data_IF_055746131135
#
_entry.id   IF_055746131135
#
_cell.length_a   1.000
_cell.length_b   1.000
_cell.length_c   1.000
_cell.angle_alpha   90.00
_cell.angle_beta   90.00
_cell.angle_gamma   90.00
#
_symmetry.space_group_name_H-M   'P 1'
#
loop_
_entity.id
_entity.type
_entity.pdbx_description
1 polymer ?
#
# COMPACT_ATOMS: atom_id res chain seq x y z
N UNK A 1 2.70 16.18 3.93
CA UNK A 1 3.55 14.55 4.22
C UNK A 1 2.36 13.42 4.95
N UNK A 2 1.91 12.72 4.17
CA UNK A 2 1.08 11.41 4.52
C UNK A 2 1.39 10.66 5.75
N UNK A 3 0.34 10.65 6.64
CA UNK A 3 0.85 9.17 7.53
C UNK A 3 0.11 7.40 7.15
N UNK A 4 1.44 6.96 7.57
CA UNK A 4 0.96 5.35 7.16
C UNK A 4 1.00 4.17 8.17
N UNK A 5 0.13 3.35 8.67
CA UNK A 5 0.44 2.92 10.04
C UNK A 5 -0.21 1.12 9.24
N UNK A 6 1.04 0.30 9.84
CA UNK A 6 0.31 -1.67 9.73
C UNK A 6 0.19 -1.68 10.93
N UNK A 7 -0.59 -3.00 11.40
CA UNK A 7 -1.01 -3.68 12.48
C UNK A 7 -0.97 -4.99 12.23
N UNK A 8 -0.36 -6.18 13.03
CA UNK A 8 -0.44 -7.61 12.82
C UNK A 8 -1.20 -7.44 14.47
N UNK A 9 -2.06 -8.43 14.67
CA UNK A 9 -2.60 -8.59 15.99
C UNK A 9 -2.97 -10.42 16.16
N UNK A 10 -3.31 -10.53 17.13
CA UNK A 10 -4.56 -12.14 17.72
C UNK A 10 -5.51 -11.45 17.50
N UNK A 11 -6.56 -10.59 16.97
CA UNK A 11 -8.12 -10.13 16.68
C UNK A 11 -7.97 -9.22 15.95
N UNK A 12 -8.89 -8.26 15.47
CA UNK A 12 -9.61 -7.71 14.57
C UNK A 12 -8.22 -6.39 15.17
N UNK A 13 -8.06 -5.85 13.70
CA UNK A 13 -7.18 -4.57 14.03
C UNK A 13 -7.90 -2.83 13.54
N UNK A 14 -8.86 -3.35 13.20
CA UNK A 14 -9.61 -2.12 12.51
C UNK A 14 -9.48 -0.87 13.27
N UNK A 15 -10.32 -1.63 14.46
CA UNK A 15 -10.01 -0.08 15.68
C UNK A 15 -8.80 0.48 15.86
N UNK A 16 -8.06 -0.26 16.29
CA UNK A 16 -6.32 -0.09 16.52
C UNK A 16 -5.76 0.96 15.23
N UNK A 17 -5.79 0.27 13.81
CA UNK A 17 -5.80 1.29 12.90
C UNK A 17 -6.91 2.66 13.04
N UNK A 18 -8.02 2.54 12.84
CA UNK A 18 -8.36 3.79 12.93
C UNK A 18 -8.29 4.66 14.05
N UNK A 19 -7.69 4.34 15.55
CA UNK A 19 -7.09 5.20 16.27
C UNK A 19 -5.97 5.84 16.14
N UNK A 20 -5.18 5.15 15.66
CA UNK A 20 -4.03 5.23 15.14
C UNK A 20 -3.74 6.28 13.90
N UNK A 21 -4.56 6.16 12.94
CA UNK A 21 -4.83 7.21 11.73
C UNK A 21 -5.59 8.85 12.78
N UNK A 22 -6.05 8.55 13.84
CA UNK A 22 -6.88 9.10 13.98
C UNK A 22 -5.88 10.39 15.08
N UNK A 23 -4.60 9.38 15.63
CA UNK A 23 -3.75 10.33 16.12
C UNK A 23 -3.00 10.65 15.36
N UNK A 24 -2.48 10.57 13.82
CA UNK A 24 -1.38 10.83 12.86
C UNK A 24 -2.42 12.16 11.92
N UNK A 25 -3.74 12.08 12.38
CA UNK A 25 -4.64 12.72 11.47
C UNK A 25 -3.97 14.13 10.99
N UNK A 26 -3.34 14.64 11.80
CA UNK A 26 -2.53 15.86 11.44
C UNK A 26 -1.33 15.51 10.06
N UNK A 27 -0.69 14.79 9.84
CA UNK A 27 -0.23 14.46 8.29
C UNK A 27 -0.80 14.30 7.37
N UNK A 28 -2.06 14.13 7.53
CA UNK A 28 -3.18 14.00 6.12
C UNK A 28 -5.02 14.39 6.26
N UNK A 29 -5.43 14.76 5.72
CA UNK A 29 -6.95 15.35 5.82
C UNK A 29 -7.39 15.49 4.80
N UNK A 30 -6.65 14.93 3.51
CA UNK A 30 -7.86 15.00 2.30
C UNK A 30 -8.48 13.63 1.75
N UNK A 31 -7.86 12.36 2.11
CA UNK A 31 -8.29 11.47 2.04
C UNK A 31 -8.04 10.35 3.64
N UNK A 32 -8.79 9.32 3.43
CA UNK A 32 -8.06 8.32 4.47
C UNK A 32 -8.74 7.29 4.25
N UNK A 33 -8.16 5.61 4.12
CA UNK A 33 -8.46 4.29 3.81
C UNK A 33 -7.45 3.15 5.17
N UNK A 34 -8.41 2.64 4.77
CA UNK A 34 -8.61 1.23 6.06
C UNK A 34 -8.25 -0.05 4.73
N UNK A 35 -7.38 -0.72 5.21
CA UNK A 35 -7.57 -2.44 4.20
C UNK A 35 -6.57 -3.34 5.50
N UNK A 36 -7.75 -4.11 5.72
CA UNK A 36 -7.25 -5.47 6.28
C UNK A 36 -7.56 -6.48 5.92
N UNK A 37 -6.94 -7.40 6.67
CA UNK A 37 -7.03 -8.96 5.93
C UNK A 37 -7.32 -10.11 7.28
N UNK A 38 -7.78 -11.03 6.86
CA UNK A 38 -8.10 -12.40 7.64
C UNK A 38 -7.11 -13.46 7.33
N UNK A 39 -6.30 -13.31 6.19
CA UNK A 39 -5.10 -14.05 6.00
C UNK A 39 -5.78 -14.62 4.21
N UNK A 40 -7.02 -14.73 4.02
CA UNK A 40 -7.65 -14.89 2.71
C UNK A 40 -8.02 -13.72 2.09
N UNK A 41 -8.69 -12.99 2.81
CA UNK A 41 -9.59 -12.10 2.21
C UNK A 41 -9.68 -10.44 2.77
N UNK A 42 -9.42 -9.65 1.67
CA UNK A 42 -9.18 -8.39 2.01
C UNK A 42 -10.66 -7.19 2.02
N UNK A 43 -10.34 -6.83 2.82
CA UNK A 43 -11.79 -6.02 3.25
C UNK A 43 -11.35 -4.02 2.93
N UNK A 44 -11.29 -3.69 2.16
CA UNK A 44 -11.14 -2.02 1.80
C UNK A 44 -12.36 -1.03 2.54
N UNK A 45 -12.07 0.07 2.84
CA UNK A 45 -12.61 1.37 2.63
C UNK A 45 -11.64 2.03 2.52
N UNK A 46 -11.97 3.01 1.71
CA UNK A 46 -10.96 4.38 1.62
C UNK A 46 -12.19 5.61 0.79
N UNK A 47 -11.98 6.81 1.42
CA UNK A 47 -12.46 7.63 0.82
C UNK A 47 -12.28 8.88 0.50
N UNK A 48 -12.32 10.19 0.48
CA UNK A 48 -11.96 11.50 0.49
C UNK A 48 -12.57 11.84 1.65
N UNK A 49 -11.88 12.88 3.09
CA UNK A 49 -12.25 13.36 3.60
C UNK A 49 -11.38 13.06 5.27
N UNK A 50 -11.71 13.26 6.41
CA UNK A 50 -10.79 12.94 7.95
C UNK A 50 -11.18 11.44 7.61
N UNK A 51 -10.67 10.81 9.28
CA UNK A 51 -10.80 9.67 9.50
C UNK A 51 -12.06 9.65 10.01
N UNK A 52 -12.69 10.15 10.70
CA UNK A 52 -13.89 10.21 11.08
C UNK A 52 -15.05 10.39 10.02
N UNK A 53 -14.75 10.98 8.94
CA UNK A 53 -15.57 11.33 8.36
C UNK A 53 -16.07 10.04 7.09
N UNK A 54 -14.95 9.09 7.11
CA UNK A 54 -14.57 8.10 6.32
C UNK A 54 -15.29 7.25 6.78
N UNK A 55 -15.27 6.74 8.02
CA UNK A 55 -15.50 5.54 8.95
C UNK A 55 -16.33 5.49 9.69
N UNK A 56 -17.85 5.30 9.52
CA UNK A 56 -18.82 5.09 10.43
C UNK A 56 -18.59 3.49 10.95
N UNK A 57 -19.55 3.43 12.13
CA UNK A 57 -19.38 2.11 12.63
C UNK A 57 -19.96 0.95 11.76
N UNK A 58 -20.77 0.93 10.55
CA UNK A 58 -20.80 0.62 9.73
C UNK A 58 -19.89 -0.31 8.48
N UNK A 59 -18.98 0.76 8.61
CA UNK A 59 -17.89 0.77 7.87
C UNK A 59 -16.82 -0.33 8.87
N UNK A 60 -16.52 0.27 9.61
CA UNK A 60 -16.21 -0.76 11.06
C UNK A 60 -16.04 -1.83 11.33
N UNK A 61 -17.21 -2.20 10.99
CA UNK A 61 -17.69 -3.96 11.12
C UNK A 61 -17.10 -4.68 10.02
N UNK A 62 -16.95 -4.01 8.66
CA UNK A 62 -17.12 -4.58 7.47
C UNK A 62 -15.53 -4.57 7.12
N UNK A 63 -14.54 -4.36 8.18
CA UNK A 63 -13.35 -4.61 7.95
C UNK A 63 -12.47 -5.49 9.13
N UNK A 64 -13.21 -6.50 8.16
CA UNK A 64 -12.63 -8.15 9.51
C UNK A 64 -10.95 -8.31 9.02
N UNK A 65 -10.59 -9.00 10.04
CA UNK A 65 -9.06 -9.77 10.18
C UNK A 65 -7.89 -9.05 10.75
N UNK A 66 -6.65 -9.80 11.04
CA UNK A 66 -6.42 -9.78 12.22
C UNK A 66 -4.54 -8.54 11.83
N UNK A 67 -5.01 -8.57 10.40
CA UNK A 67 -3.55 -8.03 9.65
C UNK A 67 -4.15 -6.71 8.62
N UNK A 68 -3.70 -5.87 8.54
CA UNK A 68 -4.13 -4.46 8.21
C UNK A 68 -3.08 -3.09 8.02
N UNK A 69 -3.08 -2.63 7.13
CA UNK A 69 -3.01 -1.36 7.05
C UNK A 69 -3.89 -0.19 7.13
N UNK A 70 -3.23 1.31 7.15
CA UNK A 70 -4.48 2.34 7.08
C UNK A 70 -3.60 3.85 6.42
N UNK A 71 -3.94 4.31 5.91
CA UNK A 71 -3.23 5.45 5.31
C UNK A 71 -4.32 7.04 5.34
N UNK A 72 -3.95 8.13 6.03
CA UNK A 72 -3.89 9.51 5.84
C UNK A 72 -3.58 10.02 4.62
N UNK A 73 -3.78 10.95 3.87
CA UNK A 73 -3.32 11.19 2.71
C UNK A 73 -2.93 13.04 2.36
N UNK A 74 -2.09 13.63 2.03
CA UNK A 74 -2.07 14.77 2.40
C UNK A 74 -1.80 14.95 0.68
N UNK A 75 -2.68 16.08 0.17
CA UNK A 75 -3.07 16.09 -1.03
C UNK A 75 -1.34 16.71 -1.89
N UNK A 76 -1.21 16.02 -3.00
CA UNK A 76 -0.41 16.48 -3.62
C UNK A 76 -1.32 17.32 -5.14
N UNK A 77 -0.50 18.06 -5.36
CA UNK A 77 -0.81 19.34 -6.54
C UNK A 77 -2.00 18.82 -7.69
N UNK A 78 -3.12 18.98 -7.71
CA UNK A 78 -3.83 18.23 -9.01
C UNK A 78 -5.07 17.47 -9.38
N UNK A 79 -4.81 16.25 -8.43
CA UNK A 79 -5.79 15.19 -8.70
C UNK A 79 -7.52 15.03 -8.02
N UNK A 80 -7.70 14.46 -8.47
CA UNK A 80 -9.26 13.65 -8.10
C UNK A 80 -8.93 12.80 -6.77
N UNK A 81 -8.90 13.35 -5.71
CA UNK A 81 -8.86 12.89 -4.42
C UNK A 81 -9.32 11.46 -3.80
N UNK A 82 -10.35 11.15 -4.44
CA UNK A 82 -10.81 9.75 -4.24
C UNK A 82 -10.16 8.62 -4.72
N UNK A 83 -9.41 9.01 -6.18
CA UNK A 83 -9.61 7.59 -6.89
C UNK A 83 -7.67 7.56 -6.70
N UNK A 84 -7.53 8.65 -5.50
CA UNK A 84 -5.65 8.40 -4.98
C UNK A 84 -5.95 8.23 -3.97
N UNK A 85 -6.94 7.91 -2.93
CA UNK A 85 -6.85 7.44 -1.88
C UNK A 85 -6.52 6.00 -1.57
N UNK A 86 -5.70 6.18 -0.81
CA UNK A 86 -4.45 5.02 -0.29
C UNK A 86 -5.22 3.95 1.30
N UNK A 87 -4.85 2.82 1.05
CA UNK A 87 -3.70 1.96 0.29
C UNK A 87 -4.35 1.49 -1.23
N UNK A 88 -3.38 1.62 -1.85
CA UNK A 88 -3.83 0.87 -3.12
C UNK A 88 -3.76 -1.27 -2.96
N UNK A 89 -4.38 -1.70 -3.82
CA UNK A 89 -4.57 -2.76 -4.18
C UNK A 89 -4.16 -3.36 -5.38
N UNK A 90 -3.37 -4.68 -5.54
CA UNK A 90 -3.26 -5.42 -6.56
C UNK A 90 -3.45 -6.82 -6.58
N UNK A 91 -4.29 -7.89 -6.96
CA UNK A 91 -4.49 -9.51 -6.51
C UNK A 91 -3.21 -10.03 -6.97
N UNK A 92 -2.31 -9.65 -7.94
CA UNK A 92 -1.26 -10.92 -8.53
C UNK A 92 0.15 -9.96 -8.19
N UNK A 93 1.31 -10.77 -7.72
CA UNK A 93 0.85 -11.84 -6.89
C UNK A 93 0.53 -11.71 -5.54
N UNK A 94 0.39 -12.81 -5.05
CA UNK A 94 -0.46 -13.08 -3.56
C UNK A 94 -1.15 -12.04 -3.26
N UNK A 95 -1.93 -10.97 -3.96
CA UNK A 95 -2.49 -9.93 -3.50
C UNK A 95 -1.82 -9.23 -2.59
N UNK A 96 -1.67 -8.03 -3.23
CA UNK A 96 -0.84 -7.02 -2.54
C UNK A 96 -1.38 -5.66 -1.87
N UNK A 97 -1.25 -4.89 -1.12
CA UNK A 97 -1.71 -3.57 -0.44
C UNK A 97 -0.41 -2.70 -0.13
N UNK A 98 -0.37 -1.37 -0.31
CA UNK A 98 0.47 -0.79 -0.55
C UNK A 98 0.28 0.93 0.35
N UNK A 99 0.88 1.10 1.65
CA UNK A 99 0.31 2.80 1.64
C UNK A 99 2.14 3.03 1.70
N UNK A 100 2.20 4.32 1.07
CA UNK A 100 3.45 5.21 0.65
C UNK A 100 3.26 6.57 1.54
N UNK A 101 4.35 6.66 1.71
CA UNK A 101 4.04 8.43 2.05
C UNK A 101 5.64 8.60 1.35
N UNK A 102 5.58 9.86 0.66
CA UNK A 102 6.80 10.17 -0.76
C UNK A 102 6.65 10.51 -1.82
N UNK A 103 7.68 10.47 -2.80
CA UNK A 103 7.16 11.23 -3.95
C UNK A 103 8.60 10.13 -5.06
N UNK A 104 7.48 9.80 -6.46
CA UNK A 104 8.86 9.06 -6.97
C UNK A 104 8.82 10.31 -8.36
N UNK A 105 10.41 9.95 -8.70
CA UNK A 105 10.56 11.14 -9.38
C UNK A 105 10.64 10.33 -11.10
N UNK A 106 9.96 9.17 -11.11
CA UNK A 106 10.37 8.77 -12.30
C UNK A 106 9.10 7.64 -12.50
N UNK A 107 7.95 7.52 -11.76
CA UNK A 107 6.79 7.34 -11.98
C UNK A 107 6.23 7.16 -13.40
N UNK A 108 6.38 7.73 -14.11
CA UNK A 108 5.97 8.21 -15.33
C UNK A 108 6.85 7.33 -16.25
N UNK A 109 7.90 6.95 -16.12
CA UNK A 109 9.45 6.37 -17.06
C UNK A 109 8.76 4.65 -16.90
N UNK A 110 8.63 4.62 -15.48
CA UNK A 110 8.11 3.39 -14.63
C UNK A 110 6.85 2.21 -15.47
N UNK A 111 6.22 3.50 -15.28
CA UNK A 111 4.65 3.26 -15.54
C UNK A 111 4.20 2.99 -17.20
N UNK A 112 5.25 3.67 -18.07
CA UNK A 112 5.48 2.62 -19.49
C UNK A 112 6.21 1.49 -19.71
N UNK A 113 6.85 1.03 -18.76
CA UNK A 113 7.73 0.05 -18.78
C UNK A 113 7.18 -0.82 -18.34
N UNK A 114 6.25 -0.43 -16.49
CA UNK A 114 4.96 -1.78 -16.57
C UNK A 114 4.14 -2.15 -17.57
N UNK A 115 3.55 -1.21 -18.29
CA UNK A 115 2.45 -1.52 -19.82
C UNK A 115 3.42 -2.08 -20.33
N UNK A 116 4.39 -2.35 -20.56
CA UNK A 116 5.02 -3.03 -22.13
C UNK A 116 5.49 -4.04 -21.72
N UNK A 117 6.04 -4.08 -20.59
CA UNK A 117 6.52 -5.98 -19.83
C UNK A 117 5.47 -6.37 -19.21
N UNK A 118 4.27 -5.98 -18.73
CA UNK A 118 3.89 -7.03 -17.95
C UNK A 118 1.95 -6.96 -18.32
N UNK A 119 2.02 -5.84 -19.17
CA UNK A 119 0.70 -5.52 -19.62
C UNK A 119 -0.20 -4.80 -18.48
N UNK A 120 0.49 -4.25 -17.49
CA UNK A 120 0.01 -3.67 -16.07
C UNK A 120 -0.69 -2.00 -16.73
N UNK A 121 -1.89 -1.95 -16.44
CA UNK A 121 -2.83 -0.73 -16.74
C UNK A 121 -2.89 -0.08 -15.32
N UNK A 122 -2.04 1.23 -15.14
CA UNK A 122 -2.16 2.39 -14.32
C UNK A 122 -3.54 2.92 -14.22
N UNK A 123 -4.34 3.08 -13.05
CA UNK A 123 -5.46 4.02 -13.06
C UNK A 123 -5.34 4.90 -12.90
N UNK A 124 -4.40 5.27 -12.19
CA UNK A 124 -4.43 7.08 -11.42
C UNK A 124 -2.98 7.66 -11.75
N UNK A 125 -2.82 8.82 -11.92
CA UNK A 125 -1.90 9.63 -11.71
C UNK A 125 -1.06 9.85 -10.08
N UNK A 126 -1.20 8.61 -9.31
CA UNK A 126 -0.55 8.52 -8.13
C UNK A 126 0.50 7.42 -8.36
N UNK A 127 1.58 7.98 -8.07
CA UNK A 127 3.37 7.18 -7.57
C UNK A 127 3.00 6.13 -6.67
N UNK A 128 1.94 5.90 -5.86
CA UNK A 128 1.87 4.89 -5.18
C UNK A 128 1.30 3.92 -5.58
N UNK A 129 0.64 3.85 -6.56
CA UNK A 129 -0.04 3.10 -7.34
C UNK A 129 0.81 2.49 -8.44
N UNK A 130 1.87 3.40 -9.00
CA UNK A 130 3.23 2.45 -9.81
C UNK A 130 4.30 1.65 -9.20
N UNK A 131 4.36 2.18 -7.41
CA UNK A 131 5.26 1.63 -6.50
C UNK A 131 4.47 0.51 -6.31
N UNK A 132 3.49 0.33 -5.76
CA UNK A 132 2.60 -0.74 -6.05
C UNK A 132 3.01 -1.92 -6.97
N UNK A 133 2.79 -1.40 -8.38
CA UNK A 133 2.55 -2.45 -9.33
C UNK A 133 4.60 -2.79 -9.73
N UNK A 134 5.50 -2.09 -9.28
CA UNK A 134 7.02 -2.19 -9.40
C UNK A 134 7.03 -3.27 -8.12
N UNK A 135 7.02 -3.45 -7.13
CA UNK A 135 6.90 -4.50 -6.39
C UNK A 135 6.08 -5.85 -6.23
N UNK A 136 4.80 -5.46 -7.39
CA UNK A 136 4.06 -6.91 -7.52
C UNK A 136 5.28 -7.48 -8.84
N UNK A 137 5.38 -6.62 -9.69
CA UNK A 137 6.33 -7.17 -10.81
C UNK A 137 7.77 -7.91 -9.89
N UNK A 138 8.72 -7.34 -9.43
CA UNK A 138 9.67 -7.66 -8.65
C UNK A 138 9.62 -8.77 -7.80
N UNK A 139 8.18 -9.05 -7.00
CA UNK A 139 8.19 -10.34 -6.51
C UNK A 139 7.79 -11.39 -7.21
N UNK A 140 7.03 -10.71 -8.04
CA UNK A 140 6.46 -12.50 -9.22
C UNK A 140 7.95 -12.98 -9.57
N UNK A 141 8.92 -11.90 -10.21
CA UNK A 141 10.42 -11.95 -10.57
C UNK A 141 10.90 -12.98 -9.58
N UNK A 142 10.89 -12.14 -8.18
CA UNK A 142 11.64 -12.77 -7.43
C UNK A 142 11.29 -14.04 -6.85
N UNK A 143 10.37 -14.81 -7.24
CA UNK A 143 9.89 -16.22 -6.93
C UNK A 143 10.41 -17.48 -7.32
N UNK A 144 11.34 -18.28 -7.35
CA UNK A 144 12.15 -19.61 -8.57
C UNK A 144 10.75 -20.66 -8.77
N UNK A 145 10.22 -20.77 -7.84
CA UNK A 145 9.37 -21.88 -8.27
C UNK A 145 7.83 -21.30 -7.81
N UNK A 146 7.37 -21.41 -9.12
CA UNK A 146 5.36 -20.63 -8.50
C UNK A 146 4.68 -21.81 -7.63
N UNK A 147 5.12 -23.33 -7.45
CA UNK A 147 4.39 -24.22 -6.12
C UNK A 147 5.10 -24.40 -5.00
N UNK A 148 6.15 -23.44 -4.56
CA UNK A 148 6.59 -23.01 -3.40
C UNK A 148 6.24 -22.02 -3.05
N UNK A 149 6.07 -21.84 -1.60
CA UNK A 149 5.73 -20.61 -0.67
C UNK A 149 6.67 -19.43 -0.77
N UNK A 150 6.40 -18.45 -0.42
CA UNK A 150 6.81 -17.49 -0.98
C UNK A 150 8.13 -16.73 0.39
N UNK A 151 9.37 -17.16 0.55
CA UNK A 151 10.25 -16.96 1.61
C UNK A 151 10.49 -15.66 1.75
N UNK A 152 11.03 -15.39 2.97
CA UNK A 152 11.70 -13.89 3.39
C UNK A 152 12.15 -13.34 2.24
N UNK A 153 13.44 -14.16 2.20
CA UNK A 153 14.28 -13.70 0.80
C UNK A 153 13.54 -13.34 -0.15
N UNK A 154 12.61 -13.66 -0.71
CA UNK A 154 11.72 -13.24 -2.09
C UNK A 154 11.21 -12.23 -1.94
N UNK A 155 10.86 -11.66 -0.88
CA UNK A 155 10.95 -10.30 -0.51
C UNK A 155 11.89 -9.10 -0.59
N UNK A 156 12.73 -9.70 0.46
CA UNK A 156 14.00 -8.79 0.07
C UNK A 156 14.75 -8.59 -0.83
N UNK A 157 14.77 -9.62 -1.70
CA UNK A 157 15.47 -9.46 -3.30
C UNK A 157 14.69 -8.57 -4.09
N UNK A 158 13.03 -8.81 -3.99
CA UNK A 158 11.89 -8.19 -4.67
C UNK A 158 12.65 -6.31 -4.05
N UNK A 159 12.51 -6.14 -2.53
CA UNK A 159 12.62 -4.67 -2.26
C UNK A 159 13.94 -4.26 -2.95
N UNK A 160 15.09 -5.31 -3.02
CA UNK A 160 16.56 -4.07 -3.07
C UNK A 160 16.08 -4.61 -5.00
N UNK A 161 15.57 -5.00 -5.53
CA UNK A 161 15.14 -4.13 -6.97
C UNK A 161 14.06 -3.19 -7.04
N UNK A 162 13.35 -3.77 -6.74
CA UNK A 162 12.47 -1.95 -5.92
C UNK A 162 13.71 -0.83 -6.20
N UNK A 163 14.20 -0.53 -5.16
CA UNK A 163 15.80 0.35 -4.76
C UNK A 163 16.23 0.69 -5.80
N UNK A 164 16.56 -0.74 -7.03
CA UNK A 164 17.25 -0.28 -7.94
C UNK A 164 16.42 0.71 -9.27
N UNK A 165 15.26 0.43 -9.10
CA UNK A 165 14.21 0.92 -10.25
C UNK A 165 13.74 2.10 -10.42
N UNK A 166 13.00 2.75 -8.60
CA UNK A 166 12.37 3.66 -8.11
C UNK A 166 13.27 4.66 -7.99
N UNK A 167 12.93 5.64 -8.46
CA UNK A 167 13.96 7.11 -8.04
C UNK A 167 12.79 8.02 -7.06
N UNK A 168 13.62 8.71 -5.87
CA UNK A 168 12.91 9.58 -5.00
C UNK A 168 12.87 9.34 -3.53
N UNK A 169 12.18 9.84 -2.95
CA UNK A 169 12.05 9.69 -1.23
C UNK A 169 10.87 8.88 -1.12
N UNK A 170 10.95 7.94 -0.44
CA UNK A 170 9.62 7.00 -0.20
C UNK A 170 9.83 5.79 1.05
N UNK A 171 8.98 5.82 1.90
CA UNK A 171 8.58 5.02 2.84
C UNK A 171 7.44 4.47 2.82
N UNK A 172 7.23 2.79 3.33
CA UNK A 172 6.11 1.85 2.30
C UNK A 172 5.97 1.55 3.61
N UNK A 173 4.41 1.35 3.65
CA UNK A 173 4.01 0.00 4.55
C UNK A 173 2.86 -0.77 3.39
N UNK A 174 3.42 -2.38 3.40
CA UNK A 174 2.72 -3.26 2.32
C UNK A 174 2.26 -4.46 2.92
N UNK A 175 1.61 -5.07 2.90
CA UNK A 175 0.64 -5.86 3.07
C UNK A 175 0.80 -6.97 1.84
N UNK A 176 1.28 -8.34 2.65
CA UNK A 176 0.88 -9.42 1.32
C UNK A 176 0.22 -11.04 1.66
N UNK A 177 -0.96 -11.07 1.12
CA UNK A 177 -2.22 -11.94 1.65
C UNK A 177 -1.42 -12.92 1.96
N UNK A 178 -1.57 -13.25 2.71
CA UNK A 178 -1.42 -14.92 3.28
C UNK A 178 0.06 -14.51 3.97
N UNK A 179 1.04 -13.59 4.09
CA UNK A 179 2.01 -13.56 4.14
C UNK A 179 2.73 -12.83 5.70
N UNK A 180 2.07 -11.67 5.64
CA UNK A 180 2.80 -10.68 6.87
C UNK A 180 2.79 -9.30 6.03
N UNK A 181 2.96 -8.14 6.89
CA UNK A 181 3.62 -7.19 6.56
C UNK A 181 5.07 -6.58 6.30
N UNK A 182 5.29 -6.01 4.90
CA UNK A 182 6.65 -5.44 5.00
C UNK A 182 6.77 -4.19 5.20
N UNK A 183 7.73 -3.44 5.75
CA UNK A 183 7.84 -2.33 5.71
C UNK A 183 9.45 -1.59 5.21
N UNK A 184 9.50 -0.95 4.41
CA UNK A 184 10.70 0.05 4.03
C UNK A 184 10.32 1.01 2.99
N UNK A 185 11.73 1.63 3.23
CA UNK A 185 12.23 3.29 2.56
C UNK A 185 13.46 3.40 1.87
N UNK A 186 13.32 4.68 1.23
CA UNK A 186 14.22 4.62 -0.04
C UNK A 186 15.39 4.32 0.47
N UNK A 187 17.09 4.07 -0.33
CA UNK A 187 17.94 3.57 0.13
C UNK A 187 18.43 4.72 0.79
N UNK A 188 18.48 5.93 0.27
CA UNK A 188 18.76 7.11 1.74
C UNK A 188 18.61 7.14 2.75
N UNK A 189 17.02 6.70 3.52
CA UNK A 189 16.11 6.96 4.32
C UNK A 189 15.66 8.47 4.20
N UNK A 190 16.10 8.92 3.46
CA UNK A 190 14.23 10.16 3.92
C UNK A 190 13.16 10.22 3.94
#
# INVERSE_FOLDING_TARGET
MCGVVGIVGSGWVNQQIYDALTVIQHRGQDAAGIMTCDGRRVFLRKDSGLVRDVFDARHMLQLEGNMGLGHVRYPTAGGDNRSEAQPFYVNSPFGLALGHNGNLVNARDLSVELFQDDLRQINTGSDSEVLLNVFAHELMGSVRDRNAMLQTQDIFNAVRRVHSRCRGAYAVVAMIVGYGLVAFRDPFGI
#
